data_IF_790542320273
#
_entry.id   IF_790542320273
#
_cell.length_a   1.000
_cell.length_b   1.000
_cell.length_c   1.000
_cell.angle_alpha   90.00
_cell.angle_beta   90.00
_cell.angle_gamma   90.00
#
_symmetry.space_group_name_H-M   'P 1'
#
loop_
_entity.id
_entity.type
_entity.pdbx_description
1 polymer ?
#
# COMPACT_ATOMS: atom_id res chain seq x y z
N UNK A 1 -19.58 -42.64 -0.30
CA UNK A 1 -18.37 -41.82 -0.39
C UNK A 1 -19.43 -40.54 0.62
N UNK A 2 -18.46 -40.14 1.65
CA UNK A 2 -18.46 -39.42 2.49
C UNK A 2 -19.02 -37.74 1.79
N UNK A 3 -20.13 -37.26 2.15
CA UNK A 3 -20.52 -35.81 2.01
C UNK A 3 -19.58 -34.75 2.37
N UNK A 4 -18.56 -34.16 1.37
CA UNK A 4 -17.99 -33.63 2.14
C UNK A 4 -19.01 -32.04 2.30
N UNK A 5 -19.42 -31.62 3.31
CA UNK A 5 -20.21 -30.77 3.89
C UNK A 5 -19.41 -29.32 3.37
N UNK A 6 -20.29 -28.22 2.77
CA UNK A 6 -20.12 -27.01 1.87
C UNK A 6 -19.42 -26.62 3.23
N UNK A 7 -18.09 -25.77 2.44
CA UNK A 7 -17.64 -24.96 3.33
C UNK A 7 -17.81 -23.71 3.47
N UNK A 8 -18.70 -23.40 4.99
CA UNK A 8 -19.13 -21.90 5.02
C UNK A 8 -17.62 -21.16 5.06
N UNK A 9 -17.40 -20.32 4.53
CA UNK A 9 -16.38 -19.79 3.90
C UNK A 9 -16.51 -17.93 3.76
N UNK A 10 -16.34 -17.25 4.85
CA UNK A 10 -15.21 -17.17 6.26
C UNK A 10 -15.77 -17.76 7.17
N UNK A 11 -15.73 -18.00 8.09
CA UNK A 11 -16.12 -18.65 9.58
C UNK A 11 -15.38 -17.46 10.52
N UNK A 12 -16.63 -17.24 11.95
CA UNK A 12 -16.11 -16.66 12.81
C UNK A 12 -14.47 -17.07 13.34
N UNK A 13 -13.93 -16.07 14.11
CA UNK A 13 -13.04 -16.69 14.45
C UNK A 13 -13.53 -17.77 15.95
N UNK A 14 -12.56 -18.82 16.17
CA UNK A 14 -12.66 -18.94 17.69
C UNK A 14 -13.16 -18.38 18.51
N UNK A 15 -13.71 -18.54 19.76
CA UNK A 15 -13.73 -17.71 20.93
C UNK A 15 -12.44 -17.39 21.50
N UNK A 16 -11.26 -18.77 21.67
CA UNK A 16 -10.06 -18.56 22.07
C UNK A 16 -9.02 -17.69 21.25
N UNK A 17 -9.53 -17.01 20.31
CA UNK A 17 -8.32 -16.44 19.28
C UNK A 17 -8.94 -15.15 19.12
N UNK A 18 -10.08 -14.64 19.97
CA UNK A 18 -10.79 -13.42 19.43
C UNK A 18 -10.00 -12.21 20.48
N UNK A 19 -9.39 -12.51 21.87
CA UNK A 19 -8.73 -11.81 22.42
C UNK A 19 -7.26 -11.48 21.62
N UNK A 20 -6.87 -12.16 20.96
CA UNK A 20 -5.47 -12.17 20.62
C UNK A 20 -5.82 -11.38 19.31
N UNK A 21 -6.73 -11.73 18.35
CA UNK A 21 -7.33 -10.99 17.61
C UNK A 21 -7.57 -9.52 17.75
N UNK A 22 -8.25 -9.12 19.09
CA UNK A 22 -8.56 -7.88 19.24
C UNK A 22 -7.50 -6.80 19.56
N UNK A 23 -6.47 -7.53 20.17
CA UNK A 23 -5.61 -6.78 20.75
C UNK A 23 -4.36 -6.73 19.16
N UNK A 24 -4.06 -7.12 18.37
CA UNK A 24 -3.48 -7.26 17.20
C UNK A 24 -4.30 -6.39 16.52
N UNK A 25 -5.54 -6.55 16.02
CA UNK A 25 -6.28 -5.58 15.00
C UNK A 25 -6.23 -3.96 15.64
N UNK A 26 -5.94 -3.59 17.20
CA UNK A 26 -5.97 -2.74 17.88
C UNK A 26 -4.57 -2.06 17.51
N UNK A 27 -3.72 -2.48 17.69
CA UNK A 27 -1.98 -2.28 17.26
C UNK A 27 -1.81 -1.81 16.32
N UNK A 28 -2.38 -2.69 15.24
CA UNK A 28 -2.25 -2.13 13.55
C UNK A 28 -2.92 -1.22 13.30
N UNK A 29 -4.15 -0.70 13.77
CA UNK A 29 -4.60 0.47 13.35
C UNK A 29 -4.06 1.79 14.51
N UNK A 30 -3.38 1.37 15.18
CA UNK A 30 -2.41 2.40 15.87
C UNK A 30 -1.35 3.02 15.09
N UNK A 31 -0.61 1.59 14.42
CA UNK A 31 0.32 2.28 13.73
C UNK A 31 -0.18 2.58 12.68
N UNK A 32 -1.47 2.21 11.77
CA UNK A 32 -2.10 2.72 10.84
C UNK A 32 -1.99 4.58 10.66
N UNK A 33 -2.58 4.70 11.87
CA UNK A 33 -2.93 5.99 12.24
C UNK A 33 -1.36 7.12 12.24
N UNK A 34 -0.37 5.90 13.24
CA UNK A 34 0.92 6.66 13.05
C UNK A 34 1.20 6.89 11.41
N UNK A 35 1.59 5.67 10.67
CA UNK A 35 2.73 5.63 9.49
C UNK A 35 1.58 7.25 8.49
N UNK A 36 0.14 6.95 8.53
CA UNK A 36 -0.71 8.01 8.19
C UNK A 36 0.06 9.43 8.15
N UNK A 37 0.31 9.85 9.14
CA UNK A 37 0.43 11.52 9.68
C UNK A 37 1.89 10.97 10.56
N UNK A 38 2.86 10.23 10.25
CA UNK A 38 4.35 9.90 11.03
C UNK A 38 5.03 11.77 10.64
N UNK A 39 5.30 12.72 11.62
CA UNK A 39 5.89 13.65 11.60
C UNK A 39 6.83 13.46 12.86
N UNK A 40 8.34 14.18 12.62
CA UNK A 40 9.28 14.04 13.43
C UNK A 40 8.68 14.64 14.99
N UNK A 41 7.82 15.49 14.91
CA UNK A 41 7.52 16.05 16.52
C UNK A 41 6.61 15.02 17.26
N UNK A 42 5.82 14.28 16.59
CA UNK A 42 4.66 13.70 17.24
C UNK A 42 5.50 12.45 17.15
N UNK A 43 6.80 11.83 17.39
CA UNK A 43 6.78 10.48 17.45
C UNK A 43 7.18 9.93 18.54
N UNK A 44 7.24 10.82 19.73
CA UNK A 44 6.56 10.65 21.09
C UNK A 44 5.72 10.39 21.48
N UNK A 45 4.79 10.94 20.85
CA UNK A 45 3.12 10.48 21.19
C UNK A 45 2.53 9.19 20.67
N UNK A 46 2.91 9.13 19.38
CA UNK A 46 2.73 8.28 18.87
C UNK A 46 3.41 6.85 19.80
N UNK A 47 4.48 7.03 20.09
CA UNK A 47 5.47 5.84 21.06
C UNK A 47 4.30 5.51 22.16
N UNK A 48 3.88 6.70 22.98
CA UNK A 48 3.25 7.00 23.80
C UNK A 48 1.85 6.07 23.99
N UNK A 49 1.52 6.01 22.86
CA UNK A 49 0.04 5.26 22.30
C UNK A 49 0.52 3.98 21.80
N UNK A 50 1.41 3.62 21.33
CA UNK A 50 1.52 2.26 21.34
C UNK A 50 2.39 1.09 22.38
N UNK A 51 2.29 1.53 23.44
CA UNK A 51 3.12 1.23 24.72
C UNK A 51 2.27 0.49 25.74
N UNK A 52 0.98 1.11 25.67
CA UNK A 52 0.29 0.13 26.23
C UNK A 52 -0.52 -0.92 25.66
N UNK A 53 -0.61 -0.88 24.15
CA UNK A 53 -1.12 -1.95 23.10
C UNK A 53 -0.14 -3.11 23.14
N UNK A 54 0.81 -2.62 23.09
CA UNK A 54 2.62 -3.52 23.26
C UNK A 54 2.29 -4.25 24.33
N UNK A 55 2.35 -3.41 25.62
CA UNK A 55 2.42 -4.57 27.30
C UNK A 55 1.19 -5.62 27.01
N UNK A 56 -0.08 -5.38 26.61
CA UNK A 56 -1.17 -6.44 26.38
C UNK A 56 -0.92 -7.35 25.33
N UNK A 57 -0.54 -6.83 24.36
CA UNK A 57 -0.38 -8.12 22.99
C UNK A 57 0.96 -8.82 23.87
N UNK A 58 1.85 -8.07 24.09
CA UNK A 58 3.34 -9.25 24.87
C UNK A 58 2.48 -10.39 25.81
N UNK A 59 2.12 -10.02 26.43
CA UNK A 59 1.18 -10.81 28.06
C UNK A 59 0.78 -11.99 27.08
N UNK A 60 -0.19 -11.67 25.89
CA UNK A 60 -1.23 -12.80 25.35
C UNK A 60 -0.15 -13.54 24.78
N UNK A 61 0.48 -12.89 24.14
CA UNK A 61 1.87 -13.58 22.89
C UNK A 61 2.01 -14.65 23.82
N UNK A 62 2.76 -14.20 24.51
CA UNK A 62 3.96 -15.18 25.55
C UNK A 62 3.03 -16.48 26.26
N UNK A 63 1.37 -16.21 26.03
CA UNK A 63 1.11 -17.20 27.22
C UNK A 63 0.73 -18.62 26.11
N UNK A 64 1.03 -18.33 24.59
CA UNK A 64 0.72 -19.86 24.05
C UNK A 64 1.82 -19.81 23.68
N UNK A 65 2.05 -21.23 23.47
CA UNK A 65 3.29 -22.38 23.35
C UNK A 65 2.77 -22.77 22.27
N UNK A 66 3.58 -21.46 20.98
CA UNK A 66 3.36 -21.88 19.50
C UNK A 66 4.16 -23.02 18.95
N UNK A 67 5.04 -23.79 19.92
CA UNK A 67 6.15 -24.91 19.60
C UNK A 67 5.60 -26.38 19.73
N UNK A 68 3.88 -26.47 19.99
CA UNK A 68 2.80 -27.18 20.24
C UNK A 68 1.64 -27.07 18.95
N UNK A 69 2.28 -25.97 18.62
CA UNK A 69 0.94 -25.63 17.23
C UNK A 69 1.47 -26.19 15.70
N UNK A 70 0.69 -26.60 14.86
CA UNK A 70 0.96 -26.79 13.59
C UNK A 70 1.42 -25.29 13.40
N UNK A 71 2.15 -25.05 12.08
CA UNK A 71 2.94 -23.90 11.25
C UNK A 71 1.72 -22.93 10.79
N UNK A 72 1.03 -23.66 10.30
CA UNK A 72 0.12 -22.91 9.24
C UNK A 72 -1.38 -22.92 10.38
N UNK A 73 -1.33 -23.18 11.41
CA UNK A 73 -2.81 -23.27 12.99
C UNK A 73 -3.26 -21.85 13.09
N UNK A 74 -4.15 -21.33 12.56
CA UNK A 74 -4.75 -19.67 13.21
C UNK A 74 -4.06 -19.11 14.40
N UNK A 75 -3.86 -20.07 15.68
CA UNK A 75 -3.39 -19.56 16.40
C UNK A 75 -1.77 -19.29 16.41
N UNK A 76 -0.64 -20.07 15.83
CA UNK A 76 0.41 -20.03 15.40
C UNK A 76 0.84 -18.76 14.51
N UNK A 77 -0.14 -18.42 13.68
CA UNK A 77 -0.03 -17.39 12.72
C UNK A 77 -0.30 -15.91 13.43
N UNK A 78 -1.37 -15.85 14.07
CA UNK A 78 -1.72 -14.74 15.03
C UNK A 78 -0.54 -14.26 15.85
N UNK A 79 -0.18 -15.15 16.75
CA UNK A 79 0.89 -15.28 17.54
C UNK A 79 2.30 -15.06 16.72
N UNK A 80 2.65 -15.31 15.15
CA UNK A 80 3.91 -14.86 14.82
C UNK A 80 3.77 -13.68 14.33
N UNK A 81 2.50 -12.98 13.85
CA UNK A 81 2.26 -11.86 13.49
C UNK A 81 2.11 -10.65 14.76
N UNK A 82 1.72 -11.23 15.82
CA UNK A 82 2.11 -10.54 17.20
C UNK A 82 3.18 -10.03 17.37
N UNK A 83 4.13 -11.06 17.71
CA UNK A 83 5.71 -11.17 17.36
C UNK A 83 6.09 -9.51 16.50
N UNK A 84 6.28 -10.22 15.16
CA UNK A 84 6.71 -9.03 14.44
C UNK A 84 5.98 -7.49 15.13
N UNK A 85 4.72 -7.17 15.27
CA UNK A 85 4.47 -6.12 16.14
C UNK A 85 4.47 -5.76 17.03
N UNK A 86 5.41 -6.29 17.91
CA UNK A 86 6.00 -6.28 19.25
C UNK A 86 7.15 -5.45 19.25
N UNK A 87 7.92 -6.26 17.67
CA UNK A 87 9.45 -5.58 17.13
C UNK A 87 9.41 -4.26 16.81
N UNK A 88 7.99 -4.07 16.18
CA UNK A 88 8.03 -2.91 15.52
C UNK A 88 7.18 -1.87 16.59
N UNK A 89 6.68 -2.13 17.61
CA UNK A 89 6.64 -1.39 19.00
C UNK A 89 7.99 -0.99 19.66
N UNK A 90 9.05 -2.27 20.20
CA UNK A 90 10.21 -1.79 20.63
C UNK A 90 11.12 -0.77 19.69
N UNK A 91 11.24 -1.14 18.39
CA UNK A 91 11.88 -0.40 17.54
C UNK A 91 11.57 1.22 17.74
N UNK A 92 10.15 1.42 17.57
CA UNK A 92 9.41 2.71 17.52
C UNK A 92 9.84 3.42 18.84
N UNK A 93 9.37 2.67 20.59
CA UNK A 93 9.98 3.94 20.86
C UNK A 93 11.39 4.18 21.27
N UNK A 94 12.42 3.25 20.65
CA UNK A 94 13.98 3.89 20.70
C UNK A 94 13.86 4.62 19.26
N UNK A 95 12.97 5.22 18.69
CA UNK A 95 13.05 6.35 17.79
C UNK A 95 12.37 7.33 18.61
N UNK A 96 12.03 7.88 19.56
CA UNK A 96 11.66 8.78 20.62
C UNK A 96 12.87 9.50 20.84
N UNK A 97 13.55 9.40 20.74
CA UNK A 97 15.04 10.39 21.04
C UNK A 97 16.43 9.78 20.32
N UNK A 98 16.82 10.68 19.76
CA UNK A 98 18.79 10.89 19.70
C UNK A 98 17.95 11.41 17.76
N UNK A 99 19.73 10.89 17.31
CA UNK A 99 19.78 11.22 15.66
C UNK A 99 18.98 10.12 15.44
N UNK A 100 18.72 11.12 13.82
CA UNK A 100 18.06 10.43 12.88
C UNK A 100 16.52 9.97 13.58
N UNK A 101 15.90 10.08 14.51
CA UNK A 101 14.81 9.65 14.94
C UNK A 101 13.52 9.07 14.25
N UNK A 102 13.70 10.37 12.67
CA UNK A 102 12.43 10.08 11.98
C UNK A 102 12.95 8.46 11.07
N UNK A 103 14.32 8.36 10.83
CA UNK A 103 14.57 7.06 10.11
C UNK A 103 14.39 5.95 10.58
N UNK A 104 14.48 5.57 11.89
CA UNK A 104 14.52 5.08 12.76
C UNK A 104 13.14 4.38 12.96
N UNK A 105 12.31 5.61 13.36
CA UNK A 105 10.53 5.86 13.19
C UNK A 105 10.51 5.23 11.93
N UNK A 106 10.76 5.02 10.23
CA UNK A 106 10.25 4.19 9.28
C UNK A 106 10.81 2.80 8.87
N UNK A 107 11.63 2.87 9.80
CA UNK A 107 12.79 1.40 9.73
C UNK A 107 11.80 0.52 10.96
N UNK A 108 11.22 0.94 12.21
CA UNK A 108 10.19 0.55 12.76
C UNK A 108 9.04 0.01 12.00
N UNK A 109 8.66 0.81 11.14
CA UNK A 109 7.41 0.56 10.34
C UNK A 109 7.72 -0.93 9.56
N UNK A 110 8.58 -1.45 9.15
CA UNK A 110 8.62 -2.71 8.50
C UNK A 110 8.80 -3.55 8.81
N UNK A 111 8.56 -4.20 9.95
CA UNK A 111 7.69 -5.69 10.91
C UNK A 111 6.12 -5.66 10.58
N UNK A 112 5.55 -4.47 10.39
CA UNK A 112 4.43 -4.44 10.30
C UNK A 112 4.12 -4.92 9.25
N UNK A 113 4.79 -4.53 7.58
CA UNK A 113 4.45 -5.58 6.04
C UNK A 113 4.74 -6.96 6.48
N UNK A 114 5.46 -7.51 7.24
CA UNK A 114 6.02 -8.60 7.58
C UNK A 114 4.64 -9.37 8.32
N UNK A 115 4.11 -8.35 9.69
CA UNK A 115 2.90 -8.89 10.56
C UNK A 115 1.70 -9.13 9.15
N UNK A 116 1.63 -8.71 8.50
CA UNK A 116 0.36 -8.02 7.21
C UNK A 116 0.52 -9.51 6.55
N UNK A 117 1.96 -10.05 5.69
CA UNK A 117 2.22 -10.79 5.21
C UNK A 117 1.74 -12.38 5.58
N UNK A 118 1.89 -12.15 7.06
CA UNK A 118 1.49 -13.27 8.01
C UNK A 118 0.45 -13.66 8.03
N UNK A 119 -0.66 -12.66 8.80
CA UNK A 119 -2.03 -12.80 9.07
C UNK A 119 -2.80 -13.03 7.47
N UNK A 120 -2.33 -12.00 6.53
CA UNK A 120 -3.20 -11.74 4.96
C UNK A 120 -3.89 -13.15 4.36
N UNK A 121 -3.39 -14.77 4.66
CA UNK A 121 -3.65 -16.21 4.40
C UNK A 121 -5.13 -16.53 5.16
N UNK A 122 -5.43 -15.64 6.22
CA UNK A 122 -6.07 -15.76 7.65
C UNK A 122 -7.24 -15.33 6.60
N UNK A 123 -7.21 -13.98 6.12
CA UNK A 123 -8.46 -13.26 5.31
C UNK A 123 -9.31 -13.91 5.26
N UNK A 124 -8.73 -15.04 4.00
CA UNK A 124 -9.69 -16.28 3.32
C UNK A 124 -10.44 -17.17 4.08
N UNK A 125 -9.85 -16.98 5.49
CA UNK A 125 -10.63 -18.02 6.71
C UNK A 125 -11.44 -17.25 7.54
N UNK A 126 -11.07 -16.22 8.34
CA UNK A 126 -11.87 -15.63 9.21
C UNK A 126 -12.51 -14.20 8.50
N UNK A 127 -13.82 -14.13 9.17
CA UNK A 127 -14.72 -12.76 8.73
C UNK A 127 -14.04 -11.59 9.25
N UNK A 128 -13.73 -11.83 10.62
CA UNK A 128 -12.89 -10.35 11.48
C UNK A 128 -11.78 -10.16 10.34
N UNK A 129 -10.94 -11.21 10.44
CA UNK A 129 -9.48 -10.74 9.65
C UNK A 129 -10.04 -10.79 7.92
N UNK A 130 -10.67 -10.88 7.06
CA UNK A 130 -11.28 -10.39 6.03
C UNK A 130 -11.74 -9.43 5.78
N UNK A 131 -12.76 -8.41 6.82
CA UNK A 131 -12.87 -6.94 7.29
C UNK A 131 -11.71 -6.08 7.93
N UNK A 132 -10.53 -6.55 8.57
CA UNK A 132 -9.66 -5.91 8.14
C UNK A 132 -9.05 -5.35 7.51
N UNK A 133 -8.62 -6.35 6.02
CA UNK A 133 -8.58 -6.18 4.69
C UNK A 133 -9.25 -5.25 3.87
N UNK A 134 -10.23 -5.03 4.04
CA UNK A 134 -11.24 -3.54 3.68
C UNK A 134 -11.20 -2.42 3.87
N UNK A 135 -11.52 -1.70 3.38
CA UNK A 135 -11.63 -0.05 3.79
C UNK A 135 -12.53 0.07 4.41
N UNK A 136 -12.87 0.92 5.83
CA UNK A 136 -13.84 0.86 6.74
C UNK A 136 -15.40 1.53 5.87
N UNK A 137 -15.31 2.11 4.73
CA UNK A 137 -16.40 2.12 3.87
C UNK A 137 -17.21 0.69 3.43
N UNK A 138 -16.52 -0.20 3.14
CA UNK A 138 -16.74 -1.15 2.35
C UNK A 138 -16.94 -2.52 3.07
N UNK A 139 -16.94 -2.46 4.47
CA UNK A 139 -16.35 -3.89 5.73
C UNK A 139 -18.43 -4.10 5.76
N UNK A 140 -19.07 -3.45 5.66
CA UNK A 140 -20.07 -3.77 6.10
C UNK A 140 -21.11 -4.28 4.63
N UNK A 141 -20.34 -3.96 3.31
CA UNK A 141 -20.85 -4.68 2.14
C UNK A 141 -21.02 -6.05 2.49
N UNK A 142 -21.89 -6.81 2.12
CA UNK A 142 -22.53 -8.20 2.44
C UNK A 142 -21.93 -8.79 1.53
N UNK A 143 -22.29 -8.13 -0.04
CA UNK A 143 -21.76 -8.52 -1.30
C UNK A 143 -20.36 -8.57 -2.03
N UNK A 144 -19.99 -7.72 -1.19
CA UNK A 144 -18.59 -8.17 -1.72
C UNK A 144 -17.79 -8.75 -0.65
N UNK A 145 -18.46 -9.24 0.37
CA UNK A 145 -18.11 -10.43 1.60
C UNK A 145 -17.86 -11.24 1.02
N UNK A 146 -19.25 -11.67 0.68
CA UNK A 146 -19.35 -13.17 0.10
C UNK A 146 -18.46 -13.26 -1.28
N UNK A 147 -18.85 -12.47 -2.09
CA UNK A 147 -17.86 -12.82 -3.25
C UNK A 147 -16.40 -13.11 -3.12
N UNK A 148 -15.89 -12.25 -2.14
CA UNK A 148 -14.87 -12.74 -1.68
C UNK A 148 -14.43 -14.17 -1.47
N UNK A 149 -15.32 -14.34 -0.16
CA UNK A 149 -15.63 -15.97 0.72
C UNK A 149 -15.40 -16.91 -0.70
N UNK A 150 -16.57 -16.72 -1.37
CA UNK A 150 -17.04 -17.86 -2.58
C UNK A 150 -15.69 -18.06 -3.85
N UNK A 151 -14.76 -17.74 -3.53
CA UNK A 151 -13.50 -17.03 -4.46
C UNK A 151 -12.44 -17.98 -4.30
N UNK A 152 -12.81 -19.20 -3.39
CA UNK A 152 -11.76 -19.91 -3.08
C UNK A 152 -10.51 -20.55 -3.71
N UNK A 153 -9.24 -20.69 -2.57
CA UNK A 153 -8.56 -20.67 -3.43
C UNK A 153 -7.70 -21.52 -4.72
N UNK A 154 -7.30 -20.16 -5.40
CA UNK A 154 -6.98 -20.20 -6.68
C UNK A 154 -5.40 -19.70 -6.31
N UNK A 155 -4.32 -20.24 -6.38
CA UNK A 155 -2.98 -19.82 -6.58
C UNK A 155 -2.94 -18.93 -7.71
N UNK A 156 -3.69 -17.95 -8.29
CA UNK A 156 -3.26 -17.53 -9.18
C UNK A 156 -4.09 -16.30 -8.68
N UNK A 157 -4.76 -15.71 -7.41
CA UNK A 157 -4.97 -14.84 -6.51
C UNK A 157 -4.96 -14.71 -5.85
N UNK A 158 -5.10 -13.43 -4.98
CA UNK A 158 -4.62 -13.23 -3.86
C UNK A 158 -3.29 -12.38 -4.01
N UNK A 159 -2.48 -12.68 -3.09
CA UNK A 159 -1.35 -11.86 -2.88
C UNK A 159 -0.04 -13.06 -3.52
N UNK A 160 0.87 -12.05 -4.40
CA UNK A 160 1.83 -13.06 -4.72
C UNK A 160 3.46 -12.11 -5.33
N UNK A 161 4.35 -12.93 -5.31
CA UNK A 161 5.65 -12.48 -5.06
C UNK A 161 6.77 -12.53 -5.83
N UNK A 162 7.02 -11.97 -7.24
CA UNK A 162 7.68 -12.39 -8.58
C UNK A 162 9.02 -11.95 -8.09
N UNK A 163 10.26 -13.16 -7.70
CA UNK A 163 11.66 -12.38 -7.39
C UNK A 163 11.22 -11.25 -6.58
N UNK A 164 10.58 -11.20 -5.36
CA UNK A 164 10.15 -10.23 -4.56
C UNK A 164 10.72 -10.01 -3.25
N UNK A 165 10.77 -11.38 -3.19
CA UNK A 165 11.66 -11.58 -1.15
C UNK A 165 11.87 -10.04 -0.60
N UNK A 166 11.89 -9.95 0.66
CA UNK A 166 12.49 -8.88 0.91
C UNK A 166 14.52 -9.06 0.95
N UNK A 167 15.21 -8.41 0.33
CA UNK A 167 16.57 -8.25 -0.19
C UNK A 167 17.14 -8.82 -1.09
N UNK A 168 15.81 -8.83 -2.01
CA UNK A 168 16.02 -8.91 -3.35
C UNK A 168 15.73 -7.72 -4.04
N UNK A 169 15.79 -7.37 -5.18
CA UNK A 169 15.24 -6.03 -5.57
C UNK A 169 14.90 -6.43 -7.25
N UNK A 170 13.99 -5.62 -8.15
CA UNK A 170 13.94 -5.59 -9.81
C UNK A 170 12.87 -6.80 -9.90
N UNK A 171 12.34 -7.10 -8.79
CA UNK A 171 10.95 -7.90 -8.85
C UNK A 171 9.58 -7.19 -8.41
N UNK A 172 8.59 -7.96 -8.26
CA UNK A 172 7.42 -7.40 -8.21
C UNK A 172 6.44 -8.28 -6.92
N UNK A 173 5.38 -7.42 -6.34
CA UNK A 173 4.42 -7.96 -5.38
C UNK A 173 3.06 -7.88 -6.50
N UNK A 174 2.02 -8.78 -6.95
CA UNK A 174 0.82 -8.60 -7.36
C UNK A 174 -0.52 -8.84 -6.09
N UNK A 175 -1.28 -8.38 -6.14
CA UNK A 175 -2.34 -8.95 -5.57
C UNK A 175 -3.54 -9.04 -6.78
N UNK A 176 -3.66 -10.29 -6.81
CA UNK A 176 -5.73 -10.31 -8.08
C UNK A 176 -6.31 -10.24 -6.78
N UNK A 177 -7.38 -9.61 -7.11
CA UNK A 177 -8.64 -9.88 -6.06
C UNK A 177 -9.23 -11.17 -6.16
N UNK A 178 -9.52 -11.75 -4.82
CA UNK A 178 -9.89 -13.47 -4.96
C UNK A 178 -11.18 -13.47 -5.80
N UNK A 179 -12.13 -12.60 -6.09
CA UNK A 179 -13.17 -12.54 -7.13
C UNK A 179 -12.63 -12.03 -8.18
N UNK A 180 -11.56 -12.08 -8.62
CA UNK A 180 -11.15 -11.92 -10.03
C UNK A 180 -11.26 -12.36 -11.24
N UNK A 181 -11.95 -12.24 -11.84
CA UNK A 181 -12.82 -12.81 -13.56
C UNK A 181 -12.27 -12.74 -14.57
N UNK A 182 -11.60 -13.74 -15.70
CA UNK A 182 -11.50 -12.84 -16.90
C UNK A 182 -12.49 -12.55 -17.79
N UNK A 183 -13.63 -12.68 -17.48
CA UNK A 183 -14.20 -12.15 -18.34
C UNK A 183 -14.87 -10.88 -18.16
N UNK A 184 -14.30 -9.65 -17.35
CA UNK A 184 -14.05 -8.49 -17.23
C UNK A 184 -12.95 -8.00 -17.49
N UNK A 185 -12.67 -6.76 -17.98
CA UNK A 185 -11.12 -6.31 -17.92
C UNK A 185 -11.05 -5.17 -16.56
N UNK A 186 -10.32 -5.37 -15.91
CA UNK A 186 -9.93 -5.17 -14.37
C UNK A 186 -9.38 -3.69 -14.58
N UNK A 187 -9.34 -2.60 -13.66
CA UNK A 187 -8.06 -1.83 -13.64
C UNK A 187 -6.98 -2.51 -12.64
N UNK A 188 -5.90 -1.78 -12.86
CA UNK A 188 -4.40 -2.08 -12.39
C UNK A 188 -4.05 -0.33 -11.90
N UNK A 189 -3.58 -0.94 -10.54
CA UNK A 189 -2.89 0.31 -9.46
C UNK A 189 -1.12 -0.13 -9.97
N UNK A 190 -0.47 -0.01 -10.04
CA UNK A 190 1.15 0.30 -10.02
C UNK A 190 1.73 1.08 -9.13
N UNK A 191 1.87 0.85 -7.88
CA UNK A 191 2.39 1.88 -6.49
C UNK A 191 4.11 1.64 -6.52
N UNK A 192 4.58 2.73 -6.66
CA UNK A 192 6.06 2.88 -6.34
C UNK A 192 6.42 3.35 -5.22
N UNK A 193 7.56 2.74 -4.12
CA UNK A 193 7.73 3.12 -3.04
C UNK A 193 8.70 4.13 -3.25
N UNK A 194 8.65 4.59 -1.78
CA UNK A 194 9.96 5.52 -1.72
C UNK A 194 11.51 5.05 -1.88
N UNK A 195 12.52 6.33 -1.79
CA UNK A 195 13.61 5.52 -1.73
C UNK A 195 13.70 4.73 -0.10
N UNK A 196 14.77 3.74 -0.73
CA UNK A 196 15.52 2.96 0.24
C UNK A 196 14.25 1.89 0.76
N UNK A 197 13.19 2.16 -0.12
CA UNK A 197 11.61 1.42 0.51
C UNK A 197 11.97 -0.20 -0.55
N UNK A 198 11.06 -0.87 -0.10
CA UNK A 198 10.67 -2.36 -0.91
C UNK A 198 9.24 -2.12 -1.26
N UNK A 199 8.70 -2.80 -2.65
CA UNK A 199 7.47 -3.07 -3.09
C UNK A 199 6.88 -4.47 -2.07
N UNK A 200 7.27 -5.02 -1.71
CA UNK A 200 6.49 -5.92 -0.54
C UNK A 200 6.25 -5.33 0.21
N UNK A 201 6.89 -4.04 0.90
CA UNK A 201 6.43 -3.46 2.19
C UNK A 201 4.93 -2.67 1.71
N UNK A 202 5.58 -1.58 0.47
CA UNK A 202 4.42 -0.65 -0.09
C UNK A 202 3.28 -0.94 -0.22
N UNK A 203 3.17 -2.37 -0.90
CA UNK A 203 1.95 -3.18 -1.08
C UNK A 203 0.94 -2.48 -0.16
N UNK A 204 1.06 -2.94 1.29
CA UNK A 204 0.16 -2.56 2.43
C UNK A 204 -0.65 -1.41 2.55
N UNK A 205 0.11 -0.35 1.53
CA UNK A 205 -0.30 0.78 1.67
C UNK A 205 -1.73 0.93 0.91
N UNK A 206 -1.80 0.06 -0.02
CA UNK A 206 -2.83 0.12 -1.21
C UNK A 206 -3.77 -1.39 -1.29
N UNK A 207 -3.51 -2.59 -0.60
CA UNK A 207 -3.81 -3.50 -0.39
C UNK A 207 -5.27 -3.62 -0.08
N UNK A 208 -5.42 -2.62 1.11
CA UNK A 208 -7.27 -2.76 1.34
C UNK A 208 -7.94 -1.95 -0.01
N UNK A 209 -7.38 -0.85 -0.77
CA UNK A 209 -8.31 -0.07 -1.15
C UNK A 209 -8.12 -0.66 -2.38
N UNK A 210 -7.63 -1.89 -3.10
CA UNK A 210 -7.40 -2.68 -4.61
C UNK A 210 -8.43 -3.77 -3.99
N UNK A 211 -8.40 -4.32 -3.07
CA UNK A 211 -9.09 -5.31 -2.47
C UNK A 211 -11.05 -4.97 -2.24
N UNK A 212 -10.94 -3.52 -1.69
CA UNK A 212 -12.33 -3.53 -1.31
C UNK A 212 -13.04 -2.63 -2.70
N UNK A 213 -12.12 -1.90 -3.74
CA UNK A 213 -12.78 -1.61 -5.26
C UNK A 213 -12.39 -2.45 -6.58
N UNK A 214 -11.95 -3.57 -6.51
CA UNK A 214 -11.87 -4.75 -7.61
C UNK A 214 -10.63 -4.35 -8.24
N UNK A 215 -10.01 -3.97 -7.65
CA UNK A 215 -8.23 -3.23 -8.61
C UNK A 215 -7.00 -4.23 -8.46
N UNK A 216 -6.54 -4.52 -9.55
CA UNK A 216 -5.27 -5.62 -9.63
C UNK A 216 -4.12 -4.12 -8.88
N UNK A 217 -3.07 -5.13 -8.46
CA UNK A 217 -2.16 -4.00 -7.56
C UNK A 217 -0.95 -4.47 -7.87
N UNK A 218 -0.45 -3.97 -8.50
CA UNK A 218 1.38 -4.53 -8.85
C UNK A 218 2.18 -2.75 -7.65
N UNK A 219 3.10 -3.87 -7.25
CA UNK A 219 4.27 -3.17 -6.50
C UNK A 219 5.46 -3.58 -6.52
N UNK A 220 6.11 -2.83 -7.74
CA UNK A 220 7.37 -3.21 -8.16
C UNK A 220 8.59 -2.86 -7.05
N UNK A 221 9.74 -3.12 -7.37
CA UNK A 221 10.91 -2.93 -6.58
C UNK A 221 12.22 -2.55 -7.12
N UNK A 222 12.21 -1.35 -7.45
CA UNK A 222 13.25 -0.40 -7.84
C UNK A 222 14.86 -1.49 -8.03
N UNK A 223 15.49 -1.57 -9.34
CA UNK A 223 16.12 -2.48 -9.36
C UNK A 223 17.81 -1.94 -8.58
N UNK A 224 17.70 -0.91 -7.66
CA UNK A 224 18.96 -0.12 -7.00
C UNK A 224 17.84 0.37 -5.42
N UNK A 225 18.83 1.10 -4.72
CA UNK A 225 18.23 1.19 -3.43
C UNK A 225 16.95 2.75 -3.67
N UNK A 226 16.63 3.06 -5.13
CA UNK A 226 16.02 4.20 -5.25
C UNK A 226 15.54 4.18 -6.68
N UNK A 227 14.83 4.47 -7.27
CA UNK A 227 13.84 4.48 -8.42
C UNK A 227 15.09 5.29 -9.45
N UNK A 228 15.37 4.92 -10.81
CA UNK A 228 16.31 5.40 -11.89
C UNK A 228 16.07 6.73 -12.19
N UNK A 229 15.91 8.07 -11.13
CA UNK A 229 15.77 9.54 -11.71
C UNK A 229 16.78 9.84 -12.87
N UNK A 230 17.73 9.74 -12.32
CA UNK A 230 18.70 10.10 -13.83
C UNK A 230 18.54 9.51 -15.07
N UNK A 231 18.25 8.03 -15.19
CA UNK A 231 18.28 7.75 -16.50
C UNK A 231 16.69 6.74 -16.62
N UNK A 232 15.75 7.07 -16.66
CA UNK A 232 14.20 6.50 -15.92
C UNK A 232 14.33 5.32 -17.06
N UNK A 233 14.77 5.74 -18.44
CA UNK A 233 14.61 4.28 -18.84
C UNK A 233 15.12 2.47 -18.39
N UNK A 234 15.77 3.00 -17.25
CA UNK A 234 16.84 1.53 -16.45
C UNK A 234 15.33 1.10 -15.66
N UNK A 235 14.63 1.23 -15.11
CA UNK A 235 13.45 1.21 -14.38
C UNK A 235 12.29 0.59 -15.05
N UNK A 236 11.95 1.67 -16.05
CA UNK A 236 10.64 1.63 -16.84
C UNK A 236 11.07 0.52 -17.86
N UNK A 237 12.30 -0.28 -18.78
CA UNK A 237 12.51 -1.51 -19.11
C UNK A 237 11.73 -2.12 -17.73
N UNK A 238 11.93 -2.75 -16.57
CA UNK A 238 11.52 -3.22 -15.73
C UNK A 238 9.71 -3.26 -15.24
N UNK A 239 9.44 -1.67 -15.34
CA UNK A 239 7.98 -1.89 -15.13
C UNK A 239 7.40 -2.49 -16.41
N UNK A 240 7.58 -2.10 -17.78
CA UNK A 240 7.37 -2.31 -18.92
C UNK A 240 7.15 -4.34 -18.86
N UNK A 241 8.02 -4.73 -18.62
CA UNK A 241 7.91 -6.53 -18.77
C UNK A 241 7.11 -6.71 -17.59
N UNK A 242 6.70 -6.41 -16.33
CA UNK A 242 6.06 -6.65 -15.36
C UNK A 242 4.65 -6.35 -16.11
N UNK A 243 4.42 -5.26 -16.85
CA UNK A 243 3.17 -4.86 -17.10
C UNK A 243 2.64 -6.19 -18.19
N UNK A 244 3.64 -6.27 -19.09
CA UNK A 244 3.96 -7.60 -19.96
C UNK A 244 3.21 -8.63 -19.39
N UNK A 245 4.16 -9.05 -18.18
CA UNK A 245 3.44 -10.22 -17.39
C UNK A 245 1.92 -10.11 -16.81
N UNK A 246 1.70 -9.26 -16.41
CA UNK A 246 0.46 -9.37 -15.41
C UNK A 246 -0.48 -9.23 -16.99
N UNK A 247 -0.26 -8.39 -17.65
CA UNK A 247 -1.45 -8.25 -18.93
C UNK A 247 -1.73 -9.65 -19.56
N UNK A 248 -0.52 -10.38 -19.62
CA UNK A 248 -0.59 -11.94 -20.50
C UNK A 248 -1.63 -12.47 -19.57
N UNK A 249 -1.26 -12.61 -18.63
CA UNK A 249 -2.34 -13.36 -17.41
C UNK A 249 -3.20 -12.91 -16.90
N UNK A 250 -3.84 -11.71 -16.93
CA UNK A 250 -4.77 -11.37 -16.02
C UNK A 250 -5.68 -10.20 -17.45
N UNK A 251 -6.74 -9.96 -17.06
CA UNK A 251 -7.41 -9.45 -18.12
C UNK A 251 -7.56 -7.86 -17.67
N UNK A 252 -6.40 -7.48 -17.84
CA UNK A 252 -6.10 -5.73 -17.14
C UNK A 252 -6.89 -5.04 -18.41
N UNK A 253 -7.12 -3.65 -17.89
CA UNK A 253 -8.05 -3.13 -18.83
C UNK A 253 -6.73 -2.11 -18.77
N UNK A 254 -6.32 -1.81 -20.36
CA UNK A 254 -5.39 -0.69 -20.65
C UNK A 254 -5.93 0.52 -20.67
N UNK A 255 -6.99 0.94 -20.81
CA UNK A 255 -7.77 2.36 -20.17
C UNK A 255 -7.63 2.84 -18.89
N UNK A 256 -6.99 1.98 -17.71
CA UNK A 256 -7.48 2.07 -16.62
C UNK A 256 -6.07 1.70 -16.22
N UNK A 257 -4.64 2.32 -16.25
CA UNK A 257 -4.03 2.12 -15.52
C UNK A 257 -3.23 3.13 -15.00
N UNK A 258 -3.12 3.25 -13.48
CA UNK A 258 -2.82 4.19 -12.61
C UNK A 258 -1.15 3.97 -12.41
N UNK A 259 -0.44 5.19 -12.01
CA UNK A 259 0.75 5.18 -11.68
C UNK A 259 0.91 5.90 -10.71
N UNK A 260 1.15 5.41 -9.45
CA UNK A 260 1.56 6.30 -7.83
C UNK A 260 2.61 5.86 -7.51
N UNK A 261 2.98 6.45 -6.58
CA UNK A 261 3.74 6.15 -5.25
C UNK A 261 4.28 7.58 -4.35
N UNK A 262 5.23 7.54 -3.71
CA UNK A 262 5.94 8.29 -2.84
C UNK A 262 6.94 8.70 -2.57
N UNK A 263 7.26 9.59 -2.51
CA UNK A 263 8.86 10.28 -2.56
C UNK A 263 9.60 10.18 -4.33
N UNK A 264 10.59 9.24 -3.76
CA UNK A 264 11.39 9.04 -5.18
C UNK A 264 10.49 8.07 -6.26
N UNK A 265 9.58 7.50 -5.51
CA UNK A 265 8.78 6.54 -5.97
C UNK A 265 7.41 7.58 -7.00
N UNK A 266 6.78 8.84 -6.11
CA UNK A 266 6.14 9.87 -6.72
C UNK A 266 7.03 10.84 -7.80
N UNK A 267 8.21 10.94 -7.95
CA UNK A 267 9.15 11.70 -8.84
C UNK A 267 9.27 10.95 -9.86
N UNK A 268 9.23 9.39 -9.42
CA UNK A 268 9.52 8.77 -10.73
C UNK A 268 8.56 8.50 -11.59
N UNK A 269 7.05 8.54 -11.10
CA UNK A 269 5.90 8.65 -11.86
C UNK A 269 6.26 9.80 -12.94
N UNK A 270 6.51 11.20 -12.81
CA UNK A 270 6.38 12.05 -12.65
C UNK A 270 6.68 12.15 -13.92
N UNK A 271 8.11 11.46 -13.78
CA UNK A 271 9.26 11.64 -14.94
C UNK A 271 8.81 10.71 -16.27
N UNK A 272 7.84 9.51 -15.71
CA UNK A 272 7.63 8.63 -16.72
C UNK A 272 6.04 9.11 -17.52
N UNK A 273 5.29 10.24 -17.10
CA UNK A 273 4.46 10.62 -17.25
C UNK A 273 4.87 11.55 -18.86
N UNK A 274 5.78 12.03 -18.85
CA UNK A 274 6.52 13.01 -19.87
C UNK A 274 7.14 12.08 -21.19
N UNK A 275 7.12 10.61 -20.77
CA UNK A 275 7.69 9.85 -21.63
C UNK A 275 6.63 9.73 -22.70
N UNK A 276 6.81 9.54 -24.28
CA UNK A 276 5.69 9.61 -25.39
C UNK A 276 5.25 8.51 -25.32
N UNK A 277 5.61 7.24 -24.87
CA UNK A 277 5.23 6.04 -25.05
C UNK A 277 4.66 5.21 -23.90
N UNK A 278 4.41 6.39 -22.45
CA UNK A 278 4.13 5.89 -21.25
C UNK A 278 2.71 4.89 -21.57
N UNK A 279 2.99 3.45 -20.77
CA UNK A 279 1.33 2.80 -21.10
C UNK A 279 0.31 3.18 -20.03
N UNK A 280 0.80 4.57 -18.90
CA UNK A 280 -0.16 4.65 -18.10
C UNK A 280 -0.97 5.90 -18.12
N UNK A 281 -2.06 5.55 -17.95
CA UNK A 281 -3.34 6.73 -18.16
C UNK A 281 -3.50 7.66 -17.11
N UNK A 282 -3.24 7.39 -15.91
CA UNK A 282 -3.01 8.19 -14.61
C UNK A 282 -2.06 8.41 -13.67
N UNK A 283 -1.29 9.46 -13.55
CA UNK A 283 -0.45 9.71 -11.96
C UNK A 283 -1.17 9.88 -10.76
N UNK A 284 -0.56 9.53 -9.91
CA UNK A 284 -1.01 10.26 -8.90
C UNK A 284 0.49 10.21 -8.15
N UNK A 285 1.20 11.39 -8.10
CA UNK A 285 2.65 11.36 -7.37
C UNK A 285 2.06 12.25 -5.76
N UNK A 286 2.65 11.43 -4.81
CA UNK A 286 2.59 12.13 -3.82
C UNK A 286 3.95 11.85 -3.05
N UNK A 287 4.34 13.29 -2.05
CA UNK A 287 5.22 14.03 -1.58
C UNK A 287 6.25 13.92 -2.66
N UNK A 288 5.59 14.22 -4.06
CA UNK A 288 6.71 14.18 -4.72
C UNK A 288 7.42 15.26 -5.24
N UNK A 289 8.98 15.40 -5.96
CA UNK A 289 9.97 16.38 -6.06
C UNK A 289 9.19 16.60 -7.46
N UNK A 290 7.99 17.18 -8.16
CA UNK A 290 7.53 17.31 -9.25
C UNK A 290 8.40 18.43 -9.99
N UNK A 291 8.70 19.59 -9.30
CA UNK A 291 9.88 20.62 -9.50
C UNK A 291 10.97 20.19 -10.50
N UNK A 292 10.91 18.63 -10.62
CA UNK A 292 12.35 18.44 -11.37
C UNK A 292 11.94 18.16 -13.02
N UNK A 293 11.00 18.25 -13.21
CA UNK A 293 10.04 18.78 -14.88
C UNK A 293 10.18 20.21 -14.62
N UNK A 294 10.43 20.81 -13.91
CA UNK A 294 10.45 22.56 -14.73
C UNK A 294 11.92 22.58 -15.26
N UNK A 295 12.09 23.98 -16.10
CA UNK A 295 13.15 24.55 -16.21
C UNK A 295 13.80 25.25 -15.34
N UNK A 296 15.08 26.19 -15.65
CA UNK A 296 15.47 26.98 -14.96
C UNK A 296 14.92 28.31 -14.73
N UNK A 297 13.84 28.64 -15.62
CA UNK A 297 13.11 29.52 -15.68
C UNK A 297 11.44 28.92 -14.84
N UNK A 298 11.35 27.50 -13.99
CA UNK A 298 9.80 27.44 -13.46
C UNK A 298 9.24 26.65 -14.41
N UNK A 299 9.31 27.19 -16.13
CA UNK A 299 8.55 26.33 -16.90
C UNK A 299 8.71 24.63 -17.14
N UNK A 300 7.56 23.71 -17.29
CA UNK A 300 7.41 22.61 -17.95
C UNK A 300 7.44 23.03 -19.37
N UNK A 301 8.45 22.07 -19.85
CA UNK A 301 8.56 22.19 -21.07
C UNK A 301 7.96 20.97 -22.41
N UNK A 302 7.94 20.18 -20.88
CA UNK A 302 7.45 18.42 -21.34
C UNK A 302 5.98 18.50 -21.60
N UNK A 303 5.72 17.42 -22.37
CA UNK A 303 4.79 17.35 -23.50
C UNK A 303 3.26 16.40 -22.60
N UNK A 304 3.48 17.52 -21.59
CA UNK A 304 2.30 16.89 -20.49
C UNK A 304 0.80 17.38 -20.61
N UNK A 305 0.54 18.15 -22.04
CA UNK A 305 -1.04 18.22 -22.80
C UNK A 305 -1.98 17.03 -22.19
N UNK A 306 -3.00 17.33 -21.77
CA UNK A 306 -4.06 16.36 -21.43
C UNK A 306 -3.63 14.98 -20.33
N UNK A 307 -2.28 15.48 -19.98
CA UNK A 307 -2.32 14.06 -18.88
C UNK A 307 -2.82 14.08 -17.73
N UNK A 308 -3.25 13.10 -17.21
CA UNK A 308 -4.14 13.22 -15.72
C UNK A 308 -3.21 12.82 -14.66
N UNK A 309 -3.56 14.34 -13.66
CA UNK A 309 -2.48 14.06 -12.80
C UNK A 309 -3.14 14.20 -11.45
N UNK A 310 -3.34 13.12 -10.27
CA UNK A 310 -3.57 13.83 -8.98
C UNK A 310 -2.78 14.17 -8.01
N UNK A 311 -1.96 15.01 -7.88
CA UNK A 311 -0.70 15.83 -6.95
C UNK A 311 -1.27 15.56 -5.67
N UNK A 312 -0.60 14.87 -4.46
CA UNK A 312 -0.81 15.34 -3.68
C UNK A 312 0.56 15.67 -2.81
N UNK A 313 -0.01 16.50 -1.90
CA UNK A 313 1.28 17.10 -0.80
C UNK A 313 1.22 17.69 0.44
N UNK A 314 2.13 17.32 1.36
CA UNK A 314 1.63 17.74 2.86
C UNK A 314 1.99 19.04 3.02
N UNK A 315 1.27 20.51 3.80
CA UNK A 315 1.91 21.43 3.99
C UNK A 315 2.66 21.80 4.74
N UNK A 316 3.48 20.26 5.63
CA UNK A 316 3.97 20.24 6.65
C UNK A 316 5.41 19.64 6.41
N UNK A 317 5.15 19.27 4.92
CA UNK A 317 6.51 18.35 4.35
C UNK A 317 8.27 18.78 4.63
N UNK A 318 9.03 18.15 5.39
CA UNK A 318 10.24 18.83 6.24
C UNK A 318 11.23 18.43 5.01
N UNK A 319 10.79 17.29 4.01
CA UNK A 319 11.94 17.50 2.88
C UNK A 319 11.40 18.06 1.48
N UNK A 320 10.27 18.24 1.30
CA UNK A 320 10.00 19.14 -0.26
C UNK A 320 9.07 19.91 0.25
N UNK A 321 9.38 21.39 0.62
CA UNK A 321 8.73 22.70 0.61
C UNK A 321 7.82 22.74 -0.27
N UNK A 322 6.22 22.76 0.56
CA UNK A 322 5.03 22.87 -0.17
C UNK A 322 4.80 23.84 -1.01
N UNK A 323 5.96 25.18 -0.82
CA UNK A 323 5.61 26.33 -2.16
C UNK A 323 6.48 25.56 -3.52
N UNK A 324 7.04 24.85 -3.45
CA UNK A 324 7.94 24.02 -4.65
C UNK A 324 6.80 23.33 -5.23
N UNK A 325 6.10 22.62 -4.33
CA UNK A 325 4.88 21.69 -4.83
C UNK A 325 3.96 22.20 -5.18
N UNK A 326 3.37 23.81 -4.76
CA UNK A 326 2.25 24.27 -5.20
C UNK A 326 2.64 25.36 -6.83
N UNK A 327 4.01 25.39 -6.88
CA UNK A 327 4.92 26.33 -7.80
C UNK A 327 4.68 24.88 -9.35
N UNK A 328 5.24 23.76 -8.94
CA UNK A 328 5.10 22.83 -9.69
C UNK A 328 3.96 22.33 -10.36
N UNK A 329 2.97 22.28 -9.71
CA UNK A 329 1.47 22.11 -9.70
C UNK A 329 0.80 22.98 -10.88
N UNK A 330 0.88 24.66 -10.61
CA UNK A 330 0.92 25.37 -11.34
C UNK A 330 1.96 25.49 -12.99
N UNK A 331 2.63 25.11 -13.10
CA UNK A 331 3.90 25.30 -14.07
C UNK A 331 3.25 24.06 -14.75
N UNK A 332 2.60 22.77 -13.87
CA UNK A 332 2.11 22.01 -15.25
C UNK A 332 0.81 22.24 -15.75
N UNK A 333 -0.07 22.91 -15.23
CA UNK A 333 -1.35 23.34 -15.32
C UNK A 333 -1.23 24.71 -16.49
N UNK A 334 -0.12 24.90 -16.64
CA UNK A 334 -0.12 25.94 -17.38
C UNK A 334 0.68 25.34 -19.09
N UNK A 335 0.97 24.11 -19.01
CA UNK A 335 1.88 23.20 -19.93
C UNK A 335 0.62 22.51 -20.65
N UNK A 336 -0.76 22.47 -19.56
CA UNK A 336 -1.78 22.14 -20.55
C UNK A 336 -1.85 20.72 -19.30
N UNK A 337 -1.04 20.17 -18.61
CA UNK A 337 -1.64 19.34 -17.88
C UNK A 337 -3.02 19.15 -17.28
N UNK A 338 -3.98 17.44 -17.53
CA UNK A 338 -5.06 18.02 -16.41
C UNK A 338 -4.88 17.46 -15.12
N UNK A 339 -4.26 18.28 -14.08
CA UNK A 339 -4.07 18.57 -12.88
C UNK A 339 -5.08 18.93 -12.24
N UNK A 340 -4.95 17.76 -11.07
CA UNK A 340 -5.75 17.98 -9.64
C UNK A 340 -5.06 17.75 -8.39
N UNK A 341 -4.57 18.97 -8.17
CA UNK A 341 -3.44 19.18 -7.01
C UNK A 341 -4.41 19.53 -5.09
N UNK A 342 -4.01 18.15 -4.45
CA UNK A 342 -4.43 17.84 -3.21
C UNK A 342 -3.31 18.41 -2.09
N UNK A 343 -2.96 19.53 -1.27
CA UNK A 343 -2.52 19.81 -0.33
C UNK A 343 -3.63 19.60 0.91
N UNK A 344 -2.36 18.85 2.03
CA UNK A 344 -3.00 18.01 3.58
C UNK A 344 -2.53 19.48 4.11
N UNK A 345 -3.36 19.62 5.08
CA UNK A 345 -1.94 21.18 6.04
C UNK A 345 -1.96 19.92 6.95
N UNK A 346 -1.87 18.96 7.77
CA UNK A 346 -0.83 18.32 9.04
C UNK A 346 -0.20 16.87 8.12
N UNK A 347 -0.12 16.90 6.91
CA UNK A 347 0.59 15.81 6.61
C UNK A 347 2.36 16.73 6.35
N UNK A 348 2.75 15.77 6.61
CA UNK A 348 4.45 15.60 6.35
C UNK A 348 4.98 15.09 5.39
N UNK A 349 6.40 14.68 5.21
CA UNK A 349 6.79 13.56 4.36
C UNK A 349 6.44 12.37 4.21
N UNK A 350 5.17 12.04 4.24
CA UNK A 350 4.41 11.03 4.28
C UNK A 350 3.15 10.42 3.26
N UNK A 351 2.87 9.06 3.24
CA UNK A 351 2.07 8.32 2.21
C UNK A 351 0.69 8.36 3.01
N UNK A 352 -0.58 9.19 2.94
CA UNK A 352 -1.56 9.75 3.32
C UNK A 352 -2.75 8.31 2.68
N UNK A 353 -2.43 7.10 3.23
CA UNK A 353 -3.41 6.46 2.68
C UNK A 353 -5.06 6.21 2.58
N UNK A 354 -5.35 7.11 4.02
CA UNK A 354 -6.76 7.86 3.63
C UNK A 354 -7.16 8.46 1.93
N UNK A 355 -6.12 9.09 1.86
CA UNK A 355 -6.23 9.45 0.18
C UNK A 355 -6.49 8.41 -0.92
N UNK A 356 -6.20 7.53 -0.38
CA UNK A 356 -6.36 6.39 -1.64
C UNK A 356 -7.81 6.08 -2.37
N UNK A 357 -8.93 6.63 -0.97
CA UNK A 357 -10.21 6.35 -1.61
C UNK A 357 -10.93 7.62 -2.95
N UNK A 358 -9.76 8.69 -2.74
CA UNK A 358 -10.08 9.90 -3.29
C UNK A 358 -9.67 10.07 -5.18
N UNK A 359 -7.86 9.26 -4.88
CA UNK A 359 -7.27 8.91 -5.96
C UNK A 359 -8.18 7.86 -6.52
N UNK A 360 -8.84 7.07 -6.38
CA UNK A 360 -9.47 5.88 -6.80
C UNK A 360 -11.03 6.44 -7.55
N UNK A 361 -11.09 7.41 -6.67
CA UNK A 361 -12.81 8.13 -7.62
C UNK A 361 -12.49 8.83 -8.55
N UNK A 362 -11.50 9.77 -8.48
CA UNK A 362 -10.47 10.33 -9.64
C UNK A 362 -10.16 9.20 -10.25
N UNK A 363 -9.76 8.01 -10.53
CA UNK A 363 -8.79 7.47 -11.33
C UNK A 363 -10.11 6.84 -12.26
N UNK A 364 -11.20 6.25 -11.50
CA UNK A 364 -12.33 5.34 -11.96
C UNK A 364 -13.56 5.47 -11.14
N UNK A 365 -14.49 6.56 -11.05
CA UNK A 365 -15.26 6.79 -10.70
C UNK A 365 -16.59 5.73 -10.19
N UNK A 366 -16.54 5.14 -11.53
CA UNK A 366 -16.98 3.67 -11.48
C UNK A 366 -17.42 2.57 -10.54
N UNK A 367 -15.90 2.81 -9.71
CA UNK A 367 -15.59 1.66 -9.07
C UNK A 367 -16.47 2.44 -7.60
N UNK A 368 -16.90 2.93 -7.71
CA UNK A 368 -17.69 3.70 -6.47
C UNK A 368 -19.31 3.57 -6.60
N UNK A 369 -20.05 3.43 -7.52
CA UNK A 369 -21.19 3.11 -8.39
C UNK A 369 -21.44 2.01 -7.71
N UNK A 370 -22.84 1.84 -7.07
CA UNK A 370 -23.59 1.09 -6.75
C UNK A 370 -23.99 -0.02 -7.46
N UNK A 371 -23.29 -1.50 -8.04
CA UNK A 371 -24.21 -2.22 -8.75
C UNK A 371 -25.55 -2.69 -8.54
#
# INVERSE_FOLDING_TARGET
MPQESPIEFPAALPPELRELWSQLSEILTAFGDAQDRLDPPKIPEYADRLAPLAAALEKTVHAIDVTKLDRDAPAAVLTQSGVQLLGAASRFQGARTGPHEILKAFQALRPIARANDILFPLANRFVEISEHYLTPARRSDVSLRESLAKAAANPERGLMHFNNQRGHRGGYSLYVPENYTPDRAWPLIVALHGGSGHGADFLWSWLRDARAHGCLLAVPTSRDRTWSLHSPGVDAAGLNRMLDSVSGKWNVDAQRLLLTGISDGGTYSMLLSIVKQSPFTHYAPVAAAVHVLQNREGRVEAPVRDTRIYQVHGAVDWMFPVEKARAAAQALKDAGAAIDYREIADLSHNYPRDENPAILRWFSPELFESN
#
